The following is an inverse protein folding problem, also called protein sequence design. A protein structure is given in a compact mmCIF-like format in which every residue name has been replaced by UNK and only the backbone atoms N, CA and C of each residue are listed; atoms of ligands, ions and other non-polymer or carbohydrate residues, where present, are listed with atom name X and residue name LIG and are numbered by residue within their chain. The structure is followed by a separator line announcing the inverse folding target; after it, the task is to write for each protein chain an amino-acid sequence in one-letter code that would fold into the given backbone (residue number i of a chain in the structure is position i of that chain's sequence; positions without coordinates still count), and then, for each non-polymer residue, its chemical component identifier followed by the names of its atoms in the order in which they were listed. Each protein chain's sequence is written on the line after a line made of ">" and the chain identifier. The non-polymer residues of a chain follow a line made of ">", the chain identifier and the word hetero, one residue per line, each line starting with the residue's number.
data_IF_630559115136
#
_entry.id   IF_630559115136
#
_cell.length_a   1.000
_cell.length_b   1.000
_cell.length_c   1.000
_cell.angle_alpha   90.00
_cell.angle_beta   90.00
_cell.angle_gamma   90.00
#
_symmetry.space_group_name_H-M   'P 1'
#
loop_
_entity.id
_entity.type
_entity.pdbx_description
1 polymer ?
#
# COMPACT_ATOMS: atom_id res chain seq x y z
N UNK A 1 -10.76 19.99 0.90
CA UNK A 1 -11.25 19.38 2.00
C UNK A 1 -12.08 20.62 3.08
N UNK A 2 -12.93 20.06 3.96
CA UNK A 2 -13.62 20.51 4.71
C UNK A 2 -13.14 20.47 6.63
N UNK A 3 -12.82 21.29 7.20
CA UNK A 3 -12.29 21.27 8.70
C UNK A 3 -12.98 21.47 9.79
N UNK A 4 -13.40 21.38 10.51
CA UNK A 4 -14.36 22.12 11.47
C UNK A 4 -13.34 22.68 12.78
N UNK A 5 -13.33 24.01 13.25
CA UNK A 5 -12.76 23.85 14.51
C UNK A 5 -13.50 23.49 15.82
N UNK A 6 -12.82 23.82 16.93
CA UNK A 6 -13.49 23.71 18.56
C UNK A 6 -14.70 24.63 18.09
N UNK A 7 -14.61 25.58 17.60
CA UNK A 7 -15.59 26.49 18.32
C UNK A 7 -16.83 26.48 16.49
N UNK A 8 -17.14 25.46 16.35
CA UNK A 8 -18.17 24.57 15.57
C UNK A 8 -17.97 25.57 14.21
N UNK A 9 -17.24 26.24 13.51
CA UNK A 9 -17.10 26.89 11.86
C UNK A 9 -16.62 25.57 11.19
N UNK A 10 -17.27 25.60 10.24
CA UNK A 10 -17.10 24.39 9.25
C UNK A 10 -16.07 25.37 7.27
N UNK A 11 -15.05 25.54 7.53
CA UNK A 11 -13.78 26.03 7.22
C UNK A 11 -13.45 25.15 5.81
N UNK A 12 -13.77 25.45 4.15
CA UNK A 12 -13.27 24.83 3.06
C UNK A 12 -11.75 25.34 3.21
N UNK A 13 -11.03 24.45 3.41
CA UNK A 13 -9.93 24.11 2.89
C UNK A 13 -9.28 24.16 1.39
N UNK A 14 -8.90 24.99 0.71
CA UNK A 14 -7.98 24.55 -0.71
C UNK A 14 -6.67 25.43 -0.35
N UNK A 15 -5.66 25.15 -1.54
CA UNK A 15 -4.52 25.52 -2.12
C UNK A 15 -5.19 26.84 -2.88
N UNK A 16 -4.61 28.13 -2.04
CA UNK A 16 -4.95 29.44 -2.98
C UNK A 16 -4.10 29.59 -3.70
N UNK A 17 -4.01 30.76 -4.75
CA UNK A 17 -3.23 31.16 -5.94
C UNK A 17 -1.95 31.74 -5.18
N UNK A 18 -2.22 32.26 -3.95
CA UNK A 18 -0.33 32.41 -3.48
C UNK A 18 -0.37 32.08 -2.23
N UNK A 19 0.91 31.73 -1.63
CA UNK A 19 1.53 31.19 -0.45
C UNK A 19 0.61 31.90 0.80
N UNK A 20 0.76 33.73 0.32
CA UNK A 20 0.42 34.60 1.32
C UNK A 20 -1.35 34.30 1.82
N UNK A 21 -2.16 33.75 0.57
CA UNK A 21 -3.50 33.54 0.41
C UNK A 21 -3.84 32.83 1.60
N UNK A 22 -3.01 31.25 1.04
CA UNK A 22 -2.76 30.23 2.09
C UNK A 22 -2.44 30.05 3.13
N UNK A 23 -1.63 30.74 3.23
CA UNK A 23 -1.55 31.20 4.98
C UNK A 23 -2.08 31.85 5.44
N UNK A 24 -2.67 33.21 5.16
CA UNK A 24 -4.34 33.63 5.34
C UNK A 24 -5.69 33.17 5.93
N UNK A 25 -6.06 31.75 4.88
CA UNK A 25 -6.99 30.72 5.39
C UNK A 25 -6.46 29.52 6.31
N UNK A 26 -5.07 29.22 6.52
CA UNK A 26 -4.74 28.47 7.45
C UNK A 26 -4.48 29.15 8.61
N UNK A 27 -3.82 30.13 9.01
CA UNK A 27 -4.65 31.06 10.20
C UNK A 27 -6.01 31.21 10.83
N UNK A 28 -7.43 31.04 9.92
CA UNK A 28 -8.58 30.59 10.12
C UNK A 28 -8.90 29.15 10.56
N UNK A 29 -8.04 28.23 10.28
CA UNK A 29 -8.26 26.70 10.81
C UNK A 29 -7.14 26.43 12.35
N UNK A 30 -6.16 27.43 12.06
CA UNK A 30 -4.99 27.41 13.29
C UNK A 30 -5.15 28.35 14.45
N UNK A 31 -6.33 28.64 14.46
CA UNK A 31 -6.76 29.68 15.74
C UNK A 31 -5.41 31.17 15.93
N UNK A 32 -5.03 31.18 14.38
CA UNK A 32 -4.44 32.57 13.85
C UNK A 32 -3.23 32.76 14.49
N UNK A 33 -2.55 31.24 14.38
CA UNK A 33 -1.23 30.75 14.87
C UNK A 33 -0.40 31.20 13.42
N UNK A 34 0.16 32.45 13.66
CA UNK A 34 0.65 32.64 12.15
C UNK A 34 1.78 31.84 11.45
N UNK A 35 2.56 31.65 12.60
CA UNK A 35 3.80 30.95 12.39
C UNK A 35 3.78 29.65 11.68
N UNK A 36 2.86 28.77 12.30
CA UNK A 36 2.46 27.57 11.46
C UNK A 36 1.97 27.32 10.40
N UNK A 37 1.05 28.31 10.18
CA UNK A 37 0.18 29.01 8.21
C UNK A 37 1.20 29.07 7.92
N UNK A 38 2.51 30.06 7.97
CA UNK A 38 3.29 30.47 6.88
C UNK A 38 3.95 29.19 6.46
N UNK A 39 4.95 28.12 7.83
CA UNK A 39 5.66 27.26 7.53
C UNK A 39 4.62 26.34 6.64
N UNK A 40 3.12 26.23 6.58
CA UNK A 40 2.58 25.15 6.23
C UNK A 40 2.02 25.54 4.60
N UNK A 41 2.23 27.24 5.06
CA UNK A 41 1.34 27.17 3.04
C UNK A 41 3.19 27.48 1.99
N UNK A 42 3.95 28.17 3.07
CA UNK A 42 5.11 27.70 2.14
C UNK A 42 5.81 26.10 1.61
N UNK A 43 5.09 25.63 2.59
CA UNK A 43 5.86 24.21 2.00
C UNK A 43 4.94 23.41 0.89
N UNK A 44 3.26 23.79 0.77
CA UNK A 44 2.15 23.85 0.07
C UNK A 44 2.80 24.19 -1.47
N UNK A 45 3.32 25.76 -1.36
CA UNK A 45 3.68 26.57 -2.60
C UNK A 45 5.12 25.73 -3.04
N UNK A 46 6.17 25.28 -2.30
CA UNK A 46 7.31 25.01 -2.79
C UNK A 46 7.12 23.83 -4.07
N UNK A 47 7.74 24.50 -5.38
CA UNK A 47 8.06 23.19 -6.77
C UNK A 47 8.72 22.90 -6.35
N UNK A 48 8.51 21.63 -6.33
CA UNK A 48 9.65 20.34 -6.66
C UNK A 48 9.34 19.44 -8.00
N UNK A 49 11.09 19.77 -8.46
CA UNK A 49 11.37 19.17 -9.06
C UNK A 49 12.00 17.28 -9.13
N UNK A 50 10.81 16.54 -9.75
CA UNK A 50 11.63 15.25 -9.82
C UNK A 50 10.70 14.82 -11.28
N UNK A 51 11.94 14.21 -11.66
CA UNK A 51 11.96 13.38 -12.96
C UNK A 51 12.49 11.73 -12.65
N UNK A 52 12.13 11.18 -13.26
CA UNK A 52 12.38 9.46 -13.35
C UNK A 52 12.68 9.38 -14.76
N UNK A 53 14.10 8.91 -15.49
CA UNK A 53 14.46 8.89 -17.04
C UNK A 53 13.73 7.91 -17.30
N UNK A 54 13.32 6.65 -16.49
CA UNK A 54 12.93 5.67 -17.50
C UNK A 54 11.07 6.01 -17.27
N UNK A 55 10.63 6.43 -16.51
CA UNK A 55 8.85 6.82 -17.10
C UNK A 55 9.30 7.85 -17.88
N UNK A 56 10.36 8.96 -18.11
CA UNK A 56 10.19 9.76 -19.11
C UNK A 56 10.24 9.06 -20.65
N UNK A 57 10.75 8.03 -20.40
CA UNK A 57 11.03 7.56 -21.86
C UNK A 57 9.85 6.32 -22.81
N UNK A 58 8.70 6.37 -21.10
CA UNK A 58 7.38 5.84 -21.34
C UNK A 58 6.43 6.66 -22.30
N UNK A 59 5.65 6.53 -23.37
CA UNK A 59 4.37 6.67 -23.95
C UNK A 59 3.33 6.10 -24.09
N UNK A 60 2.50 6.39 -23.42
CA UNK A 60 0.93 6.08 -23.61
C UNK A 60 -0.22 6.67 -23.23
N UNK A 61 -0.94 6.66 -24.23
CA UNK A 61 -2.12 7.24 -24.33
C UNK A 61 -2.97 6.78 -23.31
N UNK A 62 -3.65 7.31 -21.86
CA UNK A 62 -5.14 6.55 -21.56
C UNK A 62 -6.07 7.90 -21.80
N UNK A 63 -7.57 6.82 -21.76
CA UNK A 63 -8.54 7.85 -22.24
C UNK A 63 -8.40 8.29 -20.76
N UNK A 64 -8.66 9.66 -20.62
CA UNK A 64 -9.00 10.52 -19.36
C UNK A 64 -10.24 10.03 -18.63
N UNK A 65 -11.06 10.14 -19.14
CA UNK A 65 -12.49 10.16 -19.16
C UNK A 65 -12.94 8.60 -18.45
N UNK A 66 -12.06 7.64 -18.64
CA UNK A 66 -12.26 6.50 -18.03
C UNK A 66 -11.57 6.12 -16.91
N UNK A 67 -11.02 7.23 -15.94
CA UNK A 67 -9.36 7.31 -15.17
C UNK A 67 -10.29 7.72 -13.87
N UNK A 68 -9.89 7.11 -12.54
CA UNK A 68 -10.51 7.91 -11.33
C UNK A 68 -9.43 7.38 -10.96
N UNK A 69 -9.11 8.17 -9.29
CA UNK A 69 -7.97 7.91 -8.58
C UNK A 69 -8.85 7.61 -7.08
N UNK A 70 -8.23 6.92 -6.14
CA UNK A 70 -8.24 6.60 -4.67
C UNK A 70 -6.60 7.26 -4.22
N UNK A 71 -6.85 8.17 -3.23
CA UNK A 71 -5.95 9.17 -2.69
C UNK A 71 -6.24 8.50 -1.08
N UNK A 72 -4.73 8.14 -0.21
CA UNK A 72 -4.52 8.18 0.71
C UNK A 72 -3.88 9.09 1.24
N UNK A 73 -3.73 9.99 1.60
CA UNK A 73 -2.31 11.18 1.85
C UNK A 73 -1.72 10.69 3.05
N UNK A 74 -1.86 10.40 3.82
CA UNK A 74 -0.80 9.83 4.89
C UNK A 74 -1.44 8.90 5.51
N UNK A 75 -0.94 7.25 5.13
CA UNK A 75 -1.33 5.95 5.63
C UNK A 75 -0.72 5.85 6.93
N UNK A 76 -1.07 5.26 7.68
CA UNK A 76 -0.23 4.49 9.26
C UNK A 76 -0.85 5.93 10.17
N UNK A 77 -1.87 7.13 9.75
CA UNK A 77 -1.34 8.54 10.88
C UNK A 77 -0.78 8.35 12.36
N UNK A 78 -1.70 6.96 13.02
CA UNK A 78 -1.04 6.95 14.33
C UNK A 78 0.18 6.58 14.60
N UNK A 79 0.96 5.74 13.20
CA UNK A 79 2.55 6.04 13.45
C UNK A 79 3.36 7.92 12.98
N UNK A 80 2.59 7.97 11.79
CA UNK A 80 2.85 9.03 11.76
C UNK A 80 3.26 10.34 12.97
N UNK A 81 1.68 10.24 13.88
CA UNK A 81 1.71 10.97 14.73
C UNK A 81 3.12 10.32 16.44
N UNK A 82 2.75 9.12 16.63
CA UNK A 82 3.79 9.10 16.98
C UNK A 82 5.38 8.76 16.58
N UNK A 83 5.61 9.56 15.79
CA UNK A 83 7.18 9.94 15.77
C UNK A 83 8.05 8.87 15.65
N UNK A 84 7.74 7.62 16.40
CA UNK A 84 9.34 6.83 16.43
C UNK A 84 10.06 6.84 15.63
N UNK A 85 11.33 6.77 16.01
CA UNK A 85 12.26 7.21 14.46
C UNK A 85 13.69 6.14 14.63
N UNK A 86 13.73 5.45 15.98
CA UNK A 86 15.02 4.28 15.96
C UNK A 86 14.15 3.32 16.56
N UNK A 87 13.34 2.91 15.58
CA UNK A 87 12.69 0.99 15.53
C UNK A 87 13.88 0.45 14.41
N UNK A 88 14.43 -0.58 14.85
CA UNK A 88 15.48 -1.47 14.22
C UNK A 88 14.21 -2.37 13.47
N UNK A 89 14.74 -2.46 11.61
CA UNK A 89 13.66 -3.68 11.30
C UNK A 89 14.04 -5.52 11.62
N UNK A 90 12.99 -6.13 11.86
CA UNK A 90 13.58 -7.40 11.68
C UNK A 90 13.67 -7.81 10.52
N UNK A 91 14.82 -8.20 9.78
CA UNK A 91 14.73 -8.69 8.24
C UNK A 91 14.24 -7.82 7.23
N UNK A 92 14.48 -6.01 7.67
CA UNK A 92 14.60 -5.50 6.76
C UNK A 92 12.64 -5.02 6.73
N UNK A 93 11.82 -5.61 7.79
CA UNK A 93 10.53 -5.18 7.82
C UNK A 93 10.53 -4.69 9.29
N UNK A 94 9.76 -3.19 9.27
CA UNK A 94 9.21 -2.30 10.36
C UNK A 94 8.32 -2.71 11.34
N UNK A 95 8.12 -3.14 12.12
CA UNK A 95 6.98 -3.44 13.15
C UNK A 95 6.43 -2.37 13.19
N UNK A 96 6.99 -1.15 13.17
CA UNK A 96 6.18 0.00 13.57
C UNK A 96 6.99 1.34 13.18
N UNK A 97 6.94 2.62 13.23
CA UNK A 97 7.51 3.76 13.31
C UNK A 97 7.20 4.49 12.14
N UNK A 98 8.05 5.53 11.53
CA UNK A 98 7.84 6.39 10.76
C UNK A 98 7.93 5.58 9.31
N UNK A 99 9.11 4.72 9.03
CA UNK A 99 9.34 3.65 8.51
C UNK A 99 7.70 3.17 7.76
N UNK A 100 6.87 2.81 8.78
CA UNK A 100 5.65 2.27 8.05
C UNK A 100 4.57 3.19 7.66
N UNK A 101 5.42 5.06 7.47
CA UNK A 101 3.95 5.36 7.20
C UNK A 101 4.25 5.74 5.35
N UNK A 102 3.17 6.02 4.65
CA UNK A 102 3.36 6.11 2.97
C UNK A 102 2.04 6.98 2.65
N UNK A 103 2.54 7.45 1.75
CA UNK A 103 1.31 8.16 0.92
C UNK A 103 0.91 7.71 -0.36
N UNK A 104 -0.30 7.41 -0.69
CA UNK A 104 -0.75 6.30 -1.34
C UNK A 104 -1.64 6.97 -2.60
N UNK A 105 -0.68 7.07 -3.80
CA UNK A 105 -2.07 7.64 -4.95
C UNK A 105 -2.50 6.22 -5.78
N UNK A 106 -3.39 5.96 -6.33
CA UNK A 106 -3.82 4.71 -7.18
C UNK A 106 -4.95 5.26 -8.05
N UNK A 107 -4.56 5.19 -9.57
CA UNK A 107 -5.68 5.09 -10.62
C UNK A 107 -6.30 3.82 -11.11
N UNK A 108 -7.47 3.81 -11.14
CA UNK A 108 -8.32 2.79 -11.54
C UNK A 108 -9.01 3.22 -13.02
N UNK A 109 -9.42 2.26 -13.80
CA UNK A 109 -10.19 2.28 -14.96
C UNK A 109 -12.08 2.07 -13.98
N UNK A 110 -12.64 3.19 -14.68
CA UNK A 110 -14.25 3.45 -13.61
C UNK A 110 -14.83 2.14 -14.31
N UNK A 111 -14.80 1.95 -16.08
CA UNK A 111 -15.51 0.76 -16.33
C UNK A 111 -15.44 -0.72 -15.61
N UNK A 112 -14.21 -1.54 -15.55
CA UNK A 112 -13.65 -2.42 -15.45
C UNK A 112 -13.43 -2.25 -13.30
N UNK A 113 -13.46 -1.33 -12.99
CA UNK A 113 -12.72 -1.25 -11.63
C UNK A 113 -11.66 -1.47 -11.54
N UNK A 114 -10.06 -1.99 -12.34
CA UNK A 114 -8.79 -2.60 -12.10
C UNK A 114 -8.48 -1.50 -11.93
N UNK A 115 -6.98 -1.51 -10.80
CA UNK A 115 -6.19 -0.29 -10.47
C UNK A 115 -4.78 -0.61 -12.52
N UNK A 116 -4.71 0.78 -12.34
CA UNK A 116 -3.68 0.83 -14.17
C UNK A 116 -2.51 1.37 -13.17
N UNK A 117 -2.56 2.29 -12.29
CA UNK A 117 -1.17 2.76 -12.06
C UNK A 117 -1.20 3.35 -10.86
N UNK A 118 0.03 3.42 -10.07
CA UNK A 118 0.20 3.43 -8.71
C UNK A 118 1.43 4.50 -8.18
N UNK A 119 1.63 5.15 -7.33
CA UNK A 119 2.44 5.48 -6.44
C UNK A 119 2.36 5.33 -4.79
N UNK A 120 3.22 4.64 -4.47
CA UNK A 120 3.73 4.64 -2.89
C UNK A 120 4.68 5.27 -3.11
N UNK A 121 4.46 6.65 -2.28
CA UNK A 121 5.68 7.08 -1.23
C UNK A 121 6.59 7.01 0.26
N UNK A 122 7.08 6.52 0.50
CA UNK A 122 7.43 6.39 1.83
C UNK A 122 8.88 7.31 2.49
N UNK A 123 7.72 8.83 3.14
CA UNK A 123 8.51 9.83 3.39
C UNK A 123 9.94 9.85 4.12
N UNK A 124 9.59 8.75 4.95
CA UNK A 124 10.32 8.34 6.20
C UNK A 124 11.20 7.20 5.96
N UNK A 125 11.99 7.03 4.50
CA UNK A 125 12.49 5.67 4.98
C UNK A 125 13.90 5.63 5.51
N UNK A 126 14.93 6.37 5.18
CA UNK A 126 16.34 6.15 5.70
C UNK A 126 16.17 7.88 6.72
N UNK A 127 17.01 7.41 7.39
CA UNK A 127 17.56 8.69 8.09
C UNK A 127 18.71 8.89 8.19
N UNK A 128 19.29 10.05 8.05
CA UNK A 128 20.79 10.55 7.93
C UNK A 128 21.05 11.01 10.13
N UNK A 129 22.07 9.79 10.40
CA UNK A 129 22.12 9.50 12.07
C UNK A 129 23.10 11.06 12.33
N UNK A 130 23.56 11.78 11.38
CA UNK A 130 24.73 12.85 11.85
C UNK A 130 23.63 14.23 11.64
N UNK A 131 22.31 14.45 10.44
CA UNK A 131 21.83 15.75 10.09
C UNK A 131 20.89 15.43 10.25
N UNK A 132 20.22 14.31 11.25
CA UNK A 132 19.07 13.97 11.59
C UNK A 132 17.60 13.83 10.68
N UNK A 133 17.88 14.26 9.25
CA UNK A 133 17.02 14.91 7.88
C UNK A 133 16.66 13.03 7.51
N UNK A 134 15.08 13.39 7.02
CA UNK A 134 15.02 11.76 6.31
C UNK A 134 15.27 11.79 5.34
N UNK A 135 15.47 11.10 4.64
CA UNK A 135 14.87 10.83 3.09
C UNK A 135 13.87 9.49 2.54
N UNK A 136 12.98 9.97 1.72
CA UNK A 136 12.48 9.55 1.15
C UNK A 136 12.64 8.48 0.17
N UNK A 137 11.95 7.44 -0.22
CA UNK A 137 11.67 6.99 -1.23
C UNK A 137 10.21 6.67 -1.94
N UNK A 138 10.04 6.57 -3.34
CA UNK A 138 9.03 6.82 -4.01
C UNK A 138 8.73 5.38 -5.05
N UNK A 139 8.45 4.27 -5.06
CA UNK A 139 7.82 2.99 -5.80
C UNK A 139 6.39 3.65 -6.72
N UNK A 140 6.72 3.58 -8.21
CA UNK A 140 5.56 3.34 -8.96
C UNK A 140 5.64 2.36 -9.55
N UNK A 141 4.46 2.17 -10.58
CA UNK A 141 3.88 0.83 -11.64
C UNK A 141 2.95 1.11 -12.11
N UNK A 142 2.59 1.24 -13.58
CA UNK A 142 2.06 1.28 -14.55
C UNK A 142 1.72 -0.69 -15.35
N UNK A 143 -0.12 -0.41 -15.16
CA UNK A 143 -0.77 -2.16 -15.83
C UNK A 143 -1.35 -1.51 -16.42
N UNK A 144 -1.41 -1.53 -18.12
CA UNK A 144 -2.30 -1.14 -18.57
C UNK A 144 -1.99 -1.48 -20.35
N UNK A 145 -3.15 -2.61 -20.53
CA UNK A 145 -3.09 -3.13 -21.92
C UNK A 145 -1.55 -4.35 -21.98
N UNK A 146 -0.62 -4.34 -22.71
CA UNK A 146 -0.17 -5.55 -22.55
C UNK A 146 1.50 -4.52 -22.06
N UNK A 147 1.26 -3.59 -21.51
CA UNK A 147 2.31 -2.50 -20.56
C UNK A 147 2.27 -2.61 -19.45
N UNK A 148 3.57 -3.45 -19.13
CA UNK A 148 3.80 -3.36 -17.87
C UNK A 148 4.91 -3.11 -17.27
N UNK A 149 5.16 -2.04 -16.31
CA UNK A 149 6.39 -1.21 -16.01
C UNK A 149 6.08 -1.00 -15.03
N UNK A 150 7.60 -1.14 -13.97
CA UNK A 150 7.42 -0.73 -12.61
C UNK A 150 9.01 0.01 -12.31
N UNK A 151 8.98 0.63 -11.30
CA UNK A 151 10.36 1.31 -10.83
C UNK A 151 11.61 0.31 -10.59
N UNK A 152 10.98 -0.90 -9.69
CA UNK A 152 11.67 -1.79 -9.10
C UNK A 152 12.32 -3.24 -10.04
N UNK A 153 11.86 -2.95 -11.40
CA UNK A 153 12.09 -3.83 -12.73
C UNK A 153 13.03 -3.05 -13.41
N UNK A 154 13.41 -1.86 -13.05
CA UNK A 154 14.01 -0.85 -13.57
C UNK A 154 15.30 -0.46 -12.90
N UNK A 155 15.61 -0.38 -11.73
CA UNK A 155 16.39 -0.61 -10.71
C UNK A 155 17.22 -1.66 -10.88
N UNK A 156 16.69 -2.45 -10.98
CA UNK A 156 17.63 -4.04 -11.29
C UNK A 156 18.36 -3.95 -12.23
N UNK A 157 17.95 -3.59 -13.50
CA UNK A 157 18.45 -3.32 -15.16
C UNK A 157 19.76 -2.61 -14.71
N UNK A 158 19.72 -1.30 -14.14
CA UNK A 158 20.57 -0.47 -14.31
C UNK A 158 21.62 -0.98 -12.68
N UNK A 159 21.57 -1.56 -11.73
CA UNK A 159 22.60 -2.24 -11.02
C UNK A 159 23.28 -3.54 -11.35
N UNK A 160 22.66 -3.91 -12.69
CA UNK A 160 23.36 -5.17 -13.25
C UNK A 160 24.63 -4.69 -14.05
N UNK A 161 24.68 -3.66 -14.56
CA UNK A 161 25.89 -3.15 -14.82
C UNK A 161 26.80 -2.53 -14.12
N UNK A 162 26.65 -2.41 -12.70
CA UNK A 162 27.85 -1.64 -11.87
C UNK A 162 28.49 -2.71 -10.30
N UNK A 163 27.83 -3.85 -10.05
CA UNK A 163 27.69 -4.70 -9.14
C UNK A 163 26.87 -5.68 -9.09
N UNK A 164 27.24 -6.90 -9.16
CA UNK A 164 26.13 -7.70 -8.48
C UNK A 164 25.51 -8.36 -7.24
N UNK A 165 26.26 -7.14 -6.10
CA UNK A 165 25.48 -7.45 -5.05
C UNK A 165 24.36 -7.02 -4.37
N UNK A 166 23.97 -5.69 -4.88
CA UNK A 166 23.26 -4.93 -4.47
C UNK A 166 21.38 -5.18 -5.02
N UNK A 167 21.24 -5.81 -5.55
CA UNK A 167 19.49 -6.03 -5.96
C UNK A 167 18.84 -6.71 -4.82
N UNK A 168 17.23 -6.16 -4.78
CA UNK A 168 16.52 -6.72 -3.88
C UNK A 168 16.98 -8.63 -3.85
N UNK A 169 17.07 -9.29 -3.07
CA UNK A 169 17.29 -10.69 -2.84
C UNK A 169 16.58 -11.42 -3.89
N UNK A 170 17.02 -11.78 -4.83
CA UNK A 170 15.81 -13.03 -5.45
C UNK A 170 14.89 -13.33 -4.37
N UNK A 171 13.80 -13.59 -4.99
CA UNK A 171 12.85 -14.52 -4.24
C UNK A 171 13.28 -15.81 -3.85
N UNK A 172 13.78 -15.97 -2.31
CA UNK A 172 15.06 -17.06 -1.93
C UNK A 172 14.25 -18.46 -2.58
N UNK A 173 15.50 -18.80 -3.60
CA UNK A 173 14.74 -19.99 -3.95
C UNK A 173 15.26 -21.55 -3.88
N UNK A 174 16.02 -20.81 -2.67
CA UNK A 174 16.57 -22.25 -1.92
C UNK A 174 16.59 -21.39 -0.35
N UNK A 175 15.32 -22.35 0.47
CA UNK A 175 15.13 -22.75 1.69
C UNK A 175 13.95 -23.02 1.96
N UNK A 176 13.64 -25.00 2.26
CA UNK A 176 12.73 -25.43 2.53
C UNK A 176 11.29 -24.61 2.11
N UNK A 177 10.74 -25.00 1.07
CA UNK A 177 9.01 -24.57 1.00
C UNK A 177 8.52 -23.90 2.25
N UNK A 178 8.94 -22.79 2.76
CA UNK A 178 8.31 -21.67 3.78
C UNK A 178 7.70 -20.73 2.86
N UNK A 179 6.81 -20.46 3.36
CA UNK A 179 6.36 -18.63 2.40
C UNK A 179 6.71 -17.83 3.93
N UNK A 180 6.76 -16.49 3.51
CA UNK A 180 7.17 -14.88 4.48
C UNK A 180 5.68 -14.47 4.00
N UNK A 181 5.05 -14.08 5.26
CA UNK A 181 4.36 -13.14 5.21
C UNK A 181 3.97 -11.95 6.13
N UNK A 182 2.99 -10.95 5.86
CA UNK A 182 2.87 -10.18 6.48
C UNK A 182 1.96 -9.76 7.15
N UNK A 183 1.39 -9.65 8.74
CA UNK A 183 -0.30 -9.09 8.56
C UNK A 183 0.10 -7.91 9.67
N UNK A 184 -1.36 -7.98 10.60
CA UNK A 184 -1.40 -7.48 11.31
C UNK A 184 -1.63 -8.18 12.97
N UNK A 185 -0.97 -7.60 14.05
CA UNK A 185 -0.20 -8.03 15.48
C UNK A 185 -2.45 -8.45 15.83
N UNK A 186 -2.75 -7.45 15.33
CA UNK A 186 -4.64 -7.85 15.84
C UNK A 186 -5.41 -8.68 14.56
N UNK A 187 -4.72 -9.05 13.76
CA UNK A 187 -5.34 -10.54 13.48
C UNK A 187 -5.77 -11.48 13.69
N UNK A 188 -7.36 -11.92 13.12
CA UNK A 188 -7.81 -12.95 13.89
C UNK A 188 -7.18 -14.20 13.81
N UNK A 189 -7.48 -14.90 15.51
CA UNK A 189 -6.25 -15.92 15.66
C UNK A 189 -6.40 -17.00 14.94
N UNK A 190 -8.05 -17.67 13.99
CA UNK A 190 -7.53 -18.54 12.73
C UNK A 190 -6.27 -18.35 11.90
N UNK A 191 -6.54 -17.31 11.76
CA UNK A 191 -5.57 -16.63 10.41
C UNK A 191 -4.19 -16.82 11.05
N UNK A 192 -3.96 -16.46 12.16
CA UNK A 192 -2.56 -16.41 12.88
C UNK A 192 -2.20 -17.66 12.81
N UNK A 193 -3.03 -18.44 13.65
CA UNK A 193 -2.80 -19.84 13.55
C UNK A 193 -2.01 -20.37 12.52
N UNK A 194 -3.13 -20.19 11.52
CA UNK A 194 -2.65 -20.60 10.06
C UNK A 194 -1.60 -20.69 9.51
N UNK A 195 -1.46 -18.54 9.65
CA UNK A 195 0.08 -18.28 9.09
C UNK A 195 1.40 -18.50 10.28
N UNK A 196 1.08 -18.93 11.15
CA UNK A 196 2.46 -19.06 12.08
C UNK A 196 2.62 -20.99 11.59
N UNK A 197 1.97 -21.43 11.50
CA UNK A 197 2.35 -23.13 10.83
C UNK A 197 3.08 -22.91 9.41
N UNK A 198 2.52 -22.16 8.64
CA UNK A 198 2.83 -22.22 7.48
C UNK A 198 4.15 -21.13 7.11
N UNK A 199 4.22 -20.10 7.71
CA UNK A 199 5.32 -19.21 8.06
C UNK A 199 6.50 -19.29 9.02
N UNK A 200 5.78 -20.31 9.61
CA UNK A 200 7.19 -20.33 11.22
C UNK A 200 7.78 -18.98 11.43
N UNK A 201 8.66 -19.21 11.78
CA UNK A 201 10.11 -17.94 11.97
C UNK A 201 9.73 -16.61 11.17
N UNK A 202 9.04 -16.95 9.90
CA UNK A 202 9.43 -15.95 8.27
C UNK A 202 7.83 -15.38 8.37
N UNK A 203 6.73 -15.29 9.86
CA UNK A 203 5.83 -14.80 9.82
C UNK A 203 5.62 -12.87 10.22
N UNK A 204 6.00 -11.79 10.05
CA UNK A 204 6.18 -10.91 10.52
C UNK A 204 4.82 -9.94 10.61
N UNK A 205 5.08 -8.93 11.25
CA UNK A 205 3.99 -7.82 11.99
C UNK A 205 4.53 -6.57 11.31
N UNK A 206 3.30 -5.66 11.27
CA UNK A 206 4.10 -4.18 10.41
C UNK A 206 2.31 -3.59 10.81
N UNK A 207 2.81 -2.32 11.33
CA UNK A 207 1.73 -1.45 11.14
C UNK A 207 1.98 -0.66 9.97
N UNK A 208 0.25 -0.27 9.30
CA UNK A 208 0.71 0.53 7.81
C UNK A 208 -0.19 -0.27 6.86
N UNK A 209 -1.04 -0.34 6.37
CA UNK A 209 -2.01 -0.66 4.98
C UNK A 209 -0.68 -0.74 4.13
N UNK A 210 -0.86 0.48 3.36
CA UNK A 210 0.38 0.64 2.34
C UNK A 210 1.70 0.19 2.52
N UNK A 211 2.18 0.34 3.60
CA UNK A 211 3.41 0.03 4.18
C UNK A 211 3.80 -1.81 4.20
N UNK A 212 2.51 -2.60 4.51
CA UNK A 212 2.60 -3.90 4.46
C UNK A 212 2.72 -4.31 3.06
N UNK A 213 1.40 -3.71 1.95
CA UNK A 213 1.62 -3.95 0.87
C UNK A 213 2.89 -3.93 0.35
N UNK A 214 3.50 -2.46 0.99
CA UNK A 214 5.18 -2.26 -0.08
C UNK A 214 5.87 -3.19 0.11
N UNK A 215 6.07 -4.15 1.87
CA UNK A 215 6.34 -5.31 1.78
C UNK A 215 6.57 -6.14 0.74
N UNK A 216 5.25 -6.29 0.22
CA UNK A 216 5.15 -7.67 -0.68
C UNK A 216 5.84 -6.71 -2.06
N UNK A 217 5.16 -5.97 -2.57
CA UNK A 217 5.76 -4.94 -3.81
C UNK A 217 7.59 -5.07 -4.01
N UNK A 218 8.30 -5.12 -2.56
CA UNK A 218 9.72 -4.60 -2.43
C UNK A 218 10.18 -6.25 -2.64
N UNK A 219 9.43 -7.52 -2.33
CA UNK A 219 9.67 -8.48 -2.08
C UNK A 219 11.05 -9.26 -1.20
N UNK A 220 10.52 -8.04 -0.03
CA UNK A 220 10.93 -8.77 1.75
C UNK A 220 10.00 -9.66 2.18
N UNK A 221 8.63 -9.45 1.68
CA UNK A 221 7.77 -11.09 1.93
C UNK A 221 6.87 -11.68 0.58
N UNK A 222 6.62 -12.69 0.82
CA UNK A 222 5.53 -13.44 -0.33
C UNK A 222 4.07 -12.80 -0.54
N UNK A 223 3.83 -12.50 1.22
CA UNK A 223 2.42 -11.93 1.00
C UNK A 223 2.07 -11.63 2.13
N UNK A 224 0.87 -10.28 1.66
CA UNK A 224 0.26 -9.68 3.13
C UNK A 224 -0.94 -10.20 2.82
N UNK A 225 -1.51 -11.07 4.34
CA UNK A 225 -2.83 -11.27 4.69
C UNK A 225 -3.49 -10.68 5.45
N UNK A 226 -4.65 -10.00 5.26
CA UNK A 226 -5.61 -9.50 6.04
C UNK A 226 -6.85 -9.97 6.15
N UNK A 227 -7.59 -9.92 7.29
CA UNK A 227 -8.57 -10.96 7.04
C UNK A 227 -10.41 -9.94 7.63
N UNK A 228 -9.75 -8.93 8.08
CA UNK A 228 -10.56 -7.68 8.97
C UNK A 228 -11.19 -6.69 7.63
N UNK A 229 -12.25 -5.88 7.84
CA UNK A 229 -12.74 -5.04 7.03
C UNK A 229 -12.37 -3.59 7.12
N UNK A 230 -10.92 -3.46 7.55
CA UNK A 230 -10.52 -2.19 7.96
C UNK A 230 -9.55 -1.47 7.26
N UNK A 231 -9.79 -2.20 6.07
CA UNK A 231 -8.86 -1.34 5.09
C UNK A 231 -9.60 -1.38 4.07
N UNK A 232 -9.54 0.00 3.09
CA UNK A 232 -10.28 0.61 2.16
C UNK A 232 -9.70 0.58 0.64
N UNK A 233 -10.45 1.27 -0.10
CA UNK A 233 -10.16 1.33 -1.65
C UNK A 233 -8.79 1.89 -1.53
N UNK A 234 -8.78 3.49 -0.66
CA UNK A 234 -7.50 3.98 -0.82
C UNK A 234 -6.34 3.36 -0.33
N UNK A 235 -6.47 2.53 0.86
CA UNK A 235 -5.06 1.70 1.27
C UNK A 235 -4.48 0.70 0.46
N UNK A 236 -5.55 0.76 -0.35
CA UNK A 236 -5.11 -0.77 -1.79
C UNK A 236 -4.88 -0.52 -3.23
N UNK A 237 -5.29 1.10 -3.51
CA UNK A 237 -5.21 0.91 -5.19
C UNK A 237 -4.31 1.06 -5.52
N UNK A 238 -2.97 2.36 -4.78
CA UNK A 238 -1.82 2.27 -5.19
C UNK A 238 -0.90 1.25 -5.27
N UNK A 239 -0.89 0.23 -4.27
CA UNK A 239 -0.26 -0.99 -4.29
C UNK A 239 -0.36 -1.95 -5.21
N UNK A 240 -1.95 -2.28 -5.56
CA UNK A 240 -2.49 -3.64 -5.89
C UNK A 240 -1.72 -2.86 -7.51
N UNK A 241 -2.25 -1.44 -8.19
CA UNK A 241 -1.38 -1.35 -9.71
C UNK A 241 0.25 -1.70 -9.77
N UNK A 242 0.87 -1.52 -8.88
CA UNK A 242 2.09 -1.77 -8.51
C UNK A 242 2.26 -3.21 -8.87
N UNK A 243 1.61 -3.90 -8.13
CA UNK A 243 1.86 -5.42 -7.79
C UNK A 243 1.23 -5.91 -8.84
N UNK A 244 0.59 -5.22 -10.05
CA UNK A 244 -0.19 -5.05 -11.50
C UNK A 244 1.00 -6.00 -12.14
N UNK A 245 1.53 -4.32 -12.19
CA UNK A 245 3.12 -4.27 -12.93
C UNK A 245 3.93 -5.04 -12.87
N UNK A 246 4.08 -6.00 -11.90
CA UNK A 246 4.78 -6.98 -11.43
C UNK A 246 4.59 -8.51 -11.32
N UNK A 247 3.08 -8.53 -12.20
CA UNK A 247 2.68 -9.68 -12.35
C UNK A 247 1.74 -10.48 -11.30
N UNK A 248 2.16 -9.74 -10.19
CA UNK A 248 0.41 -10.28 -9.02
C UNK A 248 -0.17 -9.49 -8.57
N UNK A 249 -0.89 -8.95 -7.84
CA UNK A 249 -2.45 -8.93 -7.31
C UNK A 249 -2.35 -8.24 -6.20
N UNK A 250 -3.89 -7.78 -5.81
CA UNK A 250 -4.69 -8.11 -4.73
C UNK A 250 -5.63 -8.50 -4.99
N UNK A 251 -6.07 -9.77 -4.03
CA UNK A 251 -6.93 -10.36 -4.38
C UNK A 251 -8.40 -10.48 -2.95
N UNK A 252 -9.77 -10.67 -3.06
CA UNK A 252 -10.54 -10.39 -2.12
C UNK A 252 -10.13 -11.59 -1.19
N UNK A 253 -10.26 -11.91 0.03
CA UNK A 253 -9.30 -13.39 1.16
C UNK A 253 -11.05 -13.79 1.30
N UNK A 254 -11.97 -13.43 1.36
CA UNK A 254 -13.29 -14.35 1.59
C UNK A 254 -14.04 -15.17 0.43
N UNK A 255 -13.46 -14.03 -0.83
CA UNK A 255 -14.17 -15.16 -2.01
C UNK A 255 -13.08 -16.06 -2.25
N UNK A 256 -12.07 -15.72 -2.20
CA UNK A 256 -10.67 -16.70 -2.59
C UNK A 256 -11.33 -17.73 -1.60
N UNK A 257 -11.24 -18.10 -0.18
CA UNK A 257 -11.54 -18.81 1.01
C UNK A 257 -12.97 -19.77 0.10
N UNK A 258 -14.10 -18.91 0.08
CA UNK A 258 -15.60 -19.72 -0.80
C UNK A 258 -15.54 -20.02 -2.16
N UNK A 259 -14.23 -20.09 -2.52
CA UNK A 259 -14.57 -20.62 -4.03
C UNK A 259 -14.22 -21.81 -4.32
N UNK A 260 -12.79 -21.75 -2.99
CA UNK A 260 -12.09 -23.31 -3.07
C UNK A 260 -12.90 -24.35 -2.18
N UNK A 261 -14.01 -24.14 -1.05
CA UNK A 261 -15.21 -24.68 -0.79
C UNK A 261 -15.54 -25.47 -1.39
N UNK A 262 -16.20 -24.44 -2.95
CA UNK A 262 -17.06 -25.22 -3.27
C UNK A 262 -16.43 -25.38 -4.95
N UNK A 263 -14.94 -25.87 -5.09
CA UNK A 263 -14.26 -26.36 -6.24
C UNK A 263 -15.05 -25.10 -7.60
N UNK A 264 -15.05 -24.10 -7.42
CA UNK A 264 -15.99 -23.71 -8.64
C UNK A 264 -14.62 -22.98 -9.10
N UNK A 265 -14.08 -23.36 -10.20
CA UNK A 265 -12.95 -22.83 -10.99
C UNK A 265 -13.65 -21.47 -12.12
N UNK A 266 -13.85 -20.21 -10.66
CA UNK A 266 -13.75 -19.26 -11.79
C UNK A 266 -13.04 -19.13 -13.04
N UNK A 267 -13.67 -18.37 -14.29
CA UNK A 267 -12.65 -18.16 -15.20
C UNK A 267 -11.56 -16.88 -14.91
N UNK A 268 -11.46 -16.26 -13.36
CA UNK A 268 -11.06 -14.74 -13.34
C UNK A 268 -11.05 -14.79 -11.71
N UNK A 269 -9.86 -14.85 -11.67
CA UNK A 269 -9.15 -14.35 -9.70
C UNK A 269 -10.31 -13.30 -9.20
N UNK A 270 -10.55 -13.24 -7.83
CA UNK A 270 -11.46 -12.41 -7.24
C UNK A 270 -10.49 -11.32 -6.73
N UNK A 271 -9.73 -10.44 -8.05
CA UNK A 271 -9.00 -8.97 -7.90
C UNK A 271 -10.00 -8.11 -6.81
N UNK A 272 -9.27 -7.10 -5.94
CA UNK A 272 -9.98 -5.87 -5.73
C UNK A 272 -10.50 -5.27 -6.79
N UNK A 273 -11.69 -4.62 -6.68
CA UNK A 273 -12.44 -3.65 -7.40
C UNK A 273 -12.39 -2.33 -6.57
N UNK A 274 -12.33 -1.13 -7.30
CA UNK A 274 -12.37 0.03 -6.96
C UNK A 274 -13.18 0.81 -7.48
N UNK A 275 -13.85 0.34 -8.11
CA UNK A 275 -15.53 1.61 -8.93
C UNK A 275 -16.79 0.82 -8.12
N UNK A 276 -16.68 0.03 -7.40
CA UNK A 276 -18.11 -0.69 -6.73
C UNK A 276 -18.09 -0.72 -5.24
N UNK A 277 -19.18 -0.18 -5.08
CA UNK A 277 -19.55 0.41 -3.40
C UNK A 277 -19.59 -0.99 -2.35
N UNK A 278 -19.65 -1.37 -1.57
CA UNK A 278 -20.87 -2.50 -0.55
C UNK A 278 -21.49 -1.91 0.00
N UNK A 279 -22.60 -2.80 -0.54
CA UNK A 279 -24.14 -2.68 -0.48
C UNK A 279 -24.68 -2.56 0.90
N UNK A 280 -25.00 -1.51 1.66
CA UNK A 280 -25.94 -1.34 3.14
C UNK A 280 -24.95 -0.92 3.77
N UNK A 281 -23.53 -0.70 3.34
CA UNK A 281 -22.68 0.31 4.40
C UNK A 281 -23.17 1.91 4.25
N UNK A 282 -22.55 2.89 5.26
CA UNK A 282 -22.69 3.99 5.06
C UNK A 282 -21.10 4.51 5.46
N UNK A 283 -21.22 5.43 5.07
CA UNK A 283 -19.88 6.92 5.41
C UNK A 283 -18.83 5.95 4.24
N UNK A 284 -17.63 5.75 5.13
CA UNK A 284 -16.29 5.35 4.95
C UNK A 284 -16.34 3.99 4.30
N UNK A 285 -17.49 3.12 5.29
CA UNK A 285 -17.44 1.82 4.88
C UNK A 285 -18.16 1.35 3.71
N UNK A 286 -18.86 2.25 2.91
CA UNK A 286 -19.05 1.75 1.73
C UNK A 286 -17.98 1.58 1.06
N UNK A 287 -16.57 1.79 1.28
CA UNK A 287 -15.34 2.09 0.53
C UNK A 287 -14.38 0.84 1.19
N UNK A 288 -14.79 0.03 1.81
CA UNK A 288 -14.06 -1.07 2.42
C UNK A 288 -14.12 -2.08 2.34
N UNK A 289 -12.48 -2.64 1.80
CA UNK A 289 -12.33 -4.31 1.10
C UNK A 289 -12.88 -5.20 2.41
N UNK A 290 -14.29 -5.94 2.42
CA UNK A 290 -14.76 -6.19 3.02
C UNK A 290 -14.23 -7.88 2.92
N UNK A 291 -14.14 -8.65 3.69
CA UNK A 291 -14.17 -10.13 3.39
C UNK A 291 -12.13 -10.06 3.83
N UNK A 292 -11.73 -9.06 3.61
CA UNK A 292 -10.27 -8.52 3.72
C UNK A 292 -9.63 -9.08 2.55
N UNK A 293 -8.23 -9.37 2.34
CA UNK A 293 -7.25 -9.51 1.52
C UNK A 293 -5.98 -10.13 1.41
N UNK A 294 -5.52 -10.81 0.41
CA UNK A 294 -4.34 -11.04 -0.19
C UNK A 294 -3.50 -10.53 -0.78
N UNK A 295 -2.34 -10.05 -0.76
CA UNK A 295 -1.42 -9.17 -1.72
C UNK A 295 -0.67 -10.31 -1.81
N UNK A 296 0.54 -10.23 -3.06
CA UNK A 296 0.83 -11.26 -3.51
C UNK A 296 1.76 -10.97 -4.77
N UNK A 297 2.88 -11.20 -4.88
CA UNK A 297 3.82 -10.54 -6.21
C UNK A 297 3.90 -11.69 -6.90
N UNK A 298 3.63 -13.40 -6.70
CA UNK A 298 4.06 -14.21 -7.98
C UNK A 298 2.47 -15.08 -7.72
N UNK A 299 1.93 -15.60 -9.02
CA UNK A 299 0.72 -16.31 -9.58
C UNK A 299 1.28 -17.46 -8.66
N UNK A 300 2.21 -18.33 -8.91
CA UNK A 300 2.66 -19.45 -8.92
C UNK A 300 2.53 -19.74 -7.23
N UNK A 301 3.36 -19.15 -6.75
CA UNK A 301 3.03 -18.76 -5.02
C UNK A 301 1.97 -18.76 -4.47
N UNK A 302 1.45 -17.96 -5.12
CA UNK A 302 -0.55 -17.81 -4.84
C UNK A 302 -1.09 -19.25 -4.66
N UNK A 303 -0.75 -19.51 -5.80
CA UNK A 303 -1.95 -21.31 -6.06
C UNK A 303 -1.45 -22.24 -4.93
N UNK A 304 -0.18 -22.27 -4.48
CA UNK A 304 0.94 -23.46 -4.02
C UNK A 304 0.32 -22.57 -2.36
N UNK A 305 0.44 -21.55 -2.25
CA UNK A 305 0.36 -20.81 -0.57
C UNK A 305 -1.21 -21.36 -0.48
N UNK A 306 -2.12 -20.69 -1.18
CA UNK A 306 -3.72 -20.68 -0.92
C UNK A 306 -4.35 -22.68 -0.63
N UNK A 307 -3.69 -23.10 -1.45
CA UNK A 307 -3.66 -25.10 -1.08
C UNK A 307 -3.35 -25.41 -0.04
N UNK A 308 -2.18 -24.73 0.51
CA UNK A 308 -1.91 -25.19 1.98
C UNK A 308 -2.31 -24.42 3.11
N UNK A 309 -3.12 -22.76 2.85
CA UNK A 309 -3.47 -22.08 3.80
C UNK A 309 -4.93 -22.33 4.37
N UNK A 310 -5.74 -23.21 2.96
CA UNK A 310 -7.12 -23.47 3.07
C UNK A 310 -7.05 -24.84 4.01
N UNK A 311 -6.30 -25.54 3.64
CA UNK A 311 -6.17 -26.99 4.44
C UNK A 311 -5.51 -26.81 5.66
N UNK A 312 -4.94 -25.76 5.79
CA UNK A 312 -4.45 -25.67 7.72
C UNK A 312 -5.48 -24.99 8.51
N UNK A 313 -6.56 -23.65 7.79
CA UNK A 313 -7.23 -23.23 8.01
C UNK A 313 -8.78 -23.68 8.84
N UNK A 314 -9.02 -24.77 7.77
CA UNK A 314 -10.42 -25.91 8.01
C UNK A 314 -9.39 -26.59 9.04
N UNK A 315 -8.35 -26.95 9.64
CA UNK A 315 -7.54 -27.65 10.71
C UNK A 315 -7.90 -26.78 12.04
N UNK A 316 -7.59 -25.21 12.05
CA UNK A 316 -7.36 -24.42 13.16
C UNK A 316 -9.14 -24.01 13.59
N UNK A 317 -9.97 -24.15 12.18
CA UNK A 317 -11.44 -24.20 12.95
C UNK A 317 -12.22 -25.34 13.41
N UNK A 318 -11.58 -26.47 13.34
CA UNK A 318 -12.30 -27.82 14.05
C UNK A 318 -11.61 -28.13 15.57
N UNK A 319 -10.18 -26.75 15.81
CA UNK A 319 -9.58 -27.11 17.19
C UNK A 319 -10.63 -25.78 17.99
N UNK A 320 -11.42 -25.10 17.51
CA UNK A 320 -11.75 -23.97 18.16
C UNK A 320 -13.62 -24.39 18.35
#
# INVERSE_FOLDING_TARGET
>A
MMLRRNAGEKIIVRVCATEKETAKLLQRVLDNNEAASKALARAVHEDVQLSDPALDAVHINIPHDNIAMWVDPIDSTYQYIKGSSDITPNNGIFIKGLQCVTVLIGAYLIDTGLPIMGVINQPFATRDPKTLRWKGEHYWGLSYMDTNICSLQISSKVNNLDNPSSGPPPCIENRNNLYSAVTSSAEAKNILGTLSSLCEENLYFAAGAGYKCLCVVQGLVDFYVFSEDTTFKWDCCAPHAILRSLGGGILDLSKCLKNARHKSEFSEKPHLLYNMEVEGSTGADRWSNKGGLIAYRSEKHLESFMDLFIKNLALQNEQH
#
